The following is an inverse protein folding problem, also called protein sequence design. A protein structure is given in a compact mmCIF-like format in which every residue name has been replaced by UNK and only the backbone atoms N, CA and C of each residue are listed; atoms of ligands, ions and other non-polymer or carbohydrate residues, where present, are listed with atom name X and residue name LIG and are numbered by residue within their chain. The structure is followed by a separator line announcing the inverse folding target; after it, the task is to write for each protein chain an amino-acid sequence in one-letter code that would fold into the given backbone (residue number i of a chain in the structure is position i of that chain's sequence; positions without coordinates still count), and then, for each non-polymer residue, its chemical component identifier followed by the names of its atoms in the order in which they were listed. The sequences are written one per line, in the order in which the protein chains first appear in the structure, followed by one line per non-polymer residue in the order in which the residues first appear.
data_IF_698505593578
#
_entry.id   IF_698505593578
#
_cell.length_a   1.000
_cell.length_b   1.000
_cell.length_c   1.000
_cell.angle_alpha   90.00
_cell.angle_beta   90.00
_cell.angle_gamma   90.00
#
_symmetry.space_group_name_H-M   'P 1'
#
loop_
_entity.id
_entity.type
_entity.pdbx_description
1 polymer ?
#
# COMPACT_ATOMS: atom_id res chain seq x y z
N UNK A 1 -19.68 14.06 -13.77
CA UNK A 1 -19.75 12.76 -13.22
C UNK A 1 -19.55 11.47 -14.42
N UNK A 2 -19.44 11.72 -15.31
CA UNK A 2 -19.26 10.76 -16.60
C UNK A 2 -17.28 10.08 -16.43
N UNK A 3 -17.02 11.04 -16.29
CA UNK A 3 -15.05 11.31 -16.51
C UNK A 3 -15.14 9.60 -15.24
N UNK A 4 -15.15 9.93 -13.98
CA UNK A 4 -15.29 8.98 -12.75
C UNK A 4 -15.57 7.90 -12.68
N UNK A 5 -16.89 7.40 -13.93
CA UNK A 5 -17.55 6.10 -14.20
C UNK A 5 -16.27 5.46 -14.98
N UNK A 6 -15.78 6.15 -15.93
CA UNK A 6 -14.58 5.28 -16.64
C UNK A 6 -13.19 5.65 -16.45
N UNK A 7 -13.09 6.55 -15.06
CA UNK A 7 -11.28 6.44 -15.00
C UNK A 7 -11.23 6.19 -13.20
N UNK A 8 -10.33 6.32 -12.68
CA UNK A 8 -10.04 6.88 -11.12
C UNK A 8 -9.95 7.86 -11.28
N UNK A 9 -9.29 8.34 -9.97
CA UNK A 9 -8.78 9.92 -9.59
C UNK A 9 -7.63 10.21 -9.76
N UNK A 10 -7.02 8.88 -9.52
CA UNK A 10 -5.48 9.19 -8.87
C UNK A 10 -5.04 7.98 -9.79
N UNK A 11 -3.90 7.48 -9.98
CA UNK A 11 -3.32 6.29 -10.62
C UNK A 11 -1.88 6.46 -10.80
N UNK A 12 -0.91 6.21 -10.20
CA UNK A 12 0.58 6.22 -10.12
C UNK A 12 1.06 4.49 -9.56
N UNK A 13 2.38 4.27 -10.27
CA UNK A 13 3.22 3.22 -10.95
C UNK A 13 4.35 3.65 -10.78
N UNK A 14 5.61 2.76 -9.79
CA UNK A 14 6.89 2.93 -9.62
C UNK A 14 7.59 1.71 -9.47
N UNK A 15 8.44 1.22 -10.71
CA UNK A 15 9.82 0.58 -10.46
C UNK A 15 10.37 1.51 -9.66
N UNK A 16 10.84 0.54 -8.55
CA UNK A 16 12.19 0.57 -8.09
C UNK A 16 13.33 -0.53 -7.64
N UNK A 17 14.72 -0.91 -8.04
CA UNK A 17 15.74 -1.41 -7.70
C UNK A 17 16.36 -1.01 -5.87
N UNK A 18 16.00 -1.98 -5.52
CA UNK A 18 16.48 -1.81 -4.21
C UNK A 18 17.92 -2.95 -3.67
N UNK A 19 19.26 -2.30 -3.07
CA UNK A 19 20.32 -2.70 -3.30
C UNK A 19 20.38 -2.43 -1.65
N UNK A 20 21.15 -3.88 -1.19
CA UNK A 20 21.70 -3.53 0.40
C UNK A 20 22.64 -4.05 0.29
N UNK A 21 24.11 -3.59 1.08
CA UNK A 21 25.21 -4.22 1.29
C UNK A 21 25.12 -3.52 3.11
N UNK A 22 25.91 -4.56 3.74
CA UNK A 22 26.50 -4.65 5.35
C UNK A 22 27.80 -2.83 5.03
N UNK A 23 28.37 -3.53 4.02
CA UNK A 23 29.58 -2.92 4.14
C UNK A 23 29.28 -1.09 2.90
N UNK A 24 28.80 -0.92 2.11
CA UNK A 24 28.10 0.40 1.61
C UNK A 24 26.56 0.90 1.79
N UNK A 25 25.52 0.07 2.32
CA UNK A 25 24.41 0.71 3.19
C UNK A 25 23.80 -0.01 2.00
N UNK A 26 22.23 0.94 2.33
CA UNK A 26 21.03 1.39 1.22
C UNK A 26 21.27 2.12 0.05
N UNK A 27 20.81 1.82 -1.08
CA UNK A 27 20.62 2.50 -2.37
C UNK A 27 19.71 2.29 -2.87
N UNK A 28 18.51 3.14 -3.69
CA UNK A 28 16.90 2.76 -3.99
C UNK A 28 17.40 3.51 -5.52
N UNK A 29 16.97 2.94 -6.51
CA UNK A 29 17.29 3.25 -8.28
C UNK A 29 15.69 3.44 -7.97
N UNK A 30 15.20 4.27 -8.02
CA UNK A 30 14.43 4.51 -9.04
C UNK A 30 14.26 4.27 -10.54
N UNK A 31 13.47 3.28 -11.25
CA UNK A 31 14.00 2.83 -12.35
C UNK A 31 13.13 3.69 -13.62
N UNK A 32 11.77 3.79 -13.09
CA UNK A 32 10.67 4.19 -14.20
C UNK A 32 9.46 4.45 -12.79
N UNK A 33 8.94 5.95 -13.19
CA UNK A 33 7.97 6.38 -12.27
C UNK A 33 7.21 7.11 -13.31
N UNK A 34 5.32 7.20 -13.21
CA UNK A 34 4.39 7.99 -13.78
C UNK A 34 3.27 7.88 -12.70
N UNK A 35 2.49 9.20 -12.84
CA UNK A 35 1.55 9.47 -12.28
C UNK A 35 0.57 10.21 -13.25
N UNK A 36 -0.57 9.82 -12.79
CA UNK A 36 -1.73 9.80 -14.27
C UNK A 36 -1.94 11.87 -13.47
N UNK A 37 -1.71 12.98 -14.45
CA UNK A 37 -2.24 14.14 -14.39
C UNK A 37 -1.48 14.80 -13.89
N UNK A 38 -0.18 14.77 -13.25
CA UNK A 38 0.69 15.50 -13.12
C UNK A 38 2.32 15.33 -13.60
N UNK A 39 2.59 16.51 -13.75
CA UNK A 39 3.94 16.71 -14.32
C UNK A 39 5.14 16.05 -13.79
N UNK A 40 4.94 16.49 -12.51
CA UNK A 40 6.09 15.77 -11.00
C UNK A 40 5.67 14.54 -10.59
N UNK A 41 6.69 13.78 -9.29
CA UNK A 41 6.49 13.50 -8.11
C UNK A 41 5.49 13.73 -7.40
N UNK A 42 4.84 12.89 -6.65
CA UNK A 42 4.52 13.45 -5.48
C UNK A 42 5.64 12.94 -4.43
N UNK A 43 6.65 14.04 -4.18
CA UNK A 43 7.58 13.01 -2.93
C UNK A 43 7.00 12.39 -1.86
N UNK A 44 6.03 13.02 -1.36
CA UNK A 44 5.35 12.69 0.12
C UNK A 44 5.14 11.28 -0.52
N UNK A 45 4.13 10.83 -1.55
CA UNK A 45 3.47 9.73 -1.80
C UNK A 45 4.59 8.63 -2.03
N UNK A 46 6.49 8.94 -1.86
CA UNK A 46 7.66 7.96 -2.27
C UNK A 46 7.68 7.65 -0.86
N UNK A 47 7.47 8.04 0.36
CA UNK A 47 7.60 8.12 1.68
C UNK A 47 6.50 6.84 1.88
N UNK A 48 5.34 6.36 1.36
CA UNK A 48 4.42 4.88 1.58
C UNK A 48 4.87 4.45 2.42
N UNK A 49 4.75 3.88 3.32
CA UNK A 49 5.49 2.43 4.37
C UNK A 49 5.03 1.14 4.34
N UNK A 50 6.45 0.84 3.81
CA UNK A 50 6.60 -0.30 3.29
C UNK A 50 6.96 -1.19 4.37
N UNK A 51 6.66 -2.54 4.32
CA UNK A 51 7.38 -3.51 5.29
C UNK A 51 8.32 -3.87 4.95
N UNK A 52 9.24 -3.72 3.76
CA UNK A 52 9.97 -4.47 3.30
C UNK A 52 11.68 -4.59 4.50
N UNK A 53 11.76 -3.23 4.91
CA UNK A 53 13.19 -3.36 6.15
C UNK A 53 12.53 -2.80 6.88
N UNK A 54 11.32 -3.11 7.31
CA UNK A 54 10.42 -2.95 9.16
C UNK A 54 9.73 -4.03 9.55
N UNK A 55 9.86 -4.60 10.52
CA UNK A 55 9.17 -5.72 11.44
C UNK A 55 7.47 -5.02 11.38
N UNK A 56 6.66 -5.99 10.87
CA UNK A 56 5.13 -5.17 10.90
C UNK A 56 4.61 -4.70 12.05
N UNK A 57 3.95 -3.86 12.37
CA UNK A 57 3.45 -3.08 13.87
C UNK A 57 2.89 -4.29 14.29
N UNK A 58 2.50 -4.79 14.05
CA UNK A 58 1.07 -6.00 14.94
C UNK A 58 2.42 -7.38 15.43
N UNK A 59 3.33 -7.13 15.11
CA UNK A 59 4.40 -8.08 15.51
C UNK A 59 6.02 -7.76 16.23
N UNK A 60 5.56 -6.00 16.33
CA UNK A 60 6.71 -5.46 17.02
C UNK A 60 6.75 -5.92 18.45
N UNK A 61 7.85 -6.25 19.25
CA UNK A 61 7.68 -6.34 20.77
C UNK A 61 7.34 -5.15 21.32
N UNK A 62 7.18 -3.80 21.02
CA UNK A 62 6.94 -2.44 21.92
C UNK A 62 5.06 -2.43 21.68
N UNK A 63 4.87 -3.47 20.97
CA UNK A 63 3.57 -3.35 20.78
C UNK A 63 2.52 -5.01 21.36
N UNK A 64 3.58 -5.49 21.74
CA UNK A 64 2.76 -6.88 22.13
C UNK A 64 1.60 -7.03 22.95
N UNK A 65 1.77 -5.33 23.71
CA UNK A 65 0.59 -5.63 25.04
C UNK A 65 -1.04 -4.70 24.06
N UNK A 66 -0.62 -4.28 22.74
CA UNK A 66 -1.70 -3.56 21.80
C UNK A 66 -2.20 -4.58 21.45
N UNK A 67 -2.17 -5.84 21.30
CA UNK A 67 -2.62 -7.35 20.64
C UNK A 67 -2.78 -8.45 21.60
N UNK A 68 -4.00 -9.13 21.24
CA UNK A 68 -3.78 -10.18 21.81
C UNK A 68 -4.00 -11.13 21.17
N UNK A 69 -2.99 -12.58 21.28
CA UNK A 69 -2.48 -13.70 20.06
C UNK A 69 -3.26 -14.70 20.65
N UNK A 70 -3.55 -15.37 19.23
CA UNK A 70 -3.96 -16.91 19.47
C UNK A 70 -3.70 -17.76 18.53
N UNK A 71 -2.74 -18.83 18.74
CA UNK A 71 -3.05 -20.28 18.09
C UNK A 71 -3.87 -20.51 17.81
N UNK A 72 -4.29 -20.42 16.37
CA UNK A 72 -5.50 -20.93 16.03
C UNK A 72 -5.39 -22.49 15.16
N UNK A 73 -4.59 -22.16 14.49
CA UNK A 73 -4.35 -23.68 13.33
C UNK A 73 -3.02 -23.28 13.11
N UNK A 74 -2.62 -24.85 12.59
CA UNK A 74 -1.54 -25.33 11.51
C UNK A 74 -1.95 -25.76 10.08
N UNK A 75 -1.42 -24.63 8.82
CA UNK A 75 -1.75 -25.18 7.63
C UNK A 75 -0.57 -25.30 6.90
N UNK A 76 -1.07 -25.96 5.61
CA UNK A 76 0.07 -25.82 4.88
C UNK A 76 -0.03 -25.09 3.73
N UNK A 77 1.10 -23.79 3.36
CA UNK A 77 1.00 -22.85 2.45
C UNK A 77 2.52 -23.45 1.77
N UNK A 78 2.29 -23.30 0.51
CA UNK A 78 3.52 -23.84 -0.90
C UNK A 78 4.56 -24.97 -0.12
N UNK A 79 3.69 -26.15 0.81
CA UNK A 79 4.69 -27.28 0.70
C UNK A 79 5.26 -27.22 2.14
N UNK A 80 4.67 -26.15 2.94
CA UNK A 80 5.80 -25.30 3.74
C UNK A 80 4.09 -25.76 4.99
N UNK A 81 4.78 -26.06 6.04
CA UNK A 81 3.47 -26.32 7.16
C UNK A 81 3.87 -24.77 8.16
N UNK A 82 2.83 -23.92 8.16
CA UNK A 82 2.26 -22.87 8.78
C UNK A 82 1.62 -22.60 9.81
N UNK A 83 2.31 -22.05 10.94
CA UNK A 83 1.28 -21.71 12.24
C UNK A 83 0.65 -20.31 11.64
N UNK A 84 -0.84 -21.31 12.00
CA UNK A 84 -1.55 -19.98 12.13
C UNK A 84 -2.40 -18.85 13.11
N UNK A 85 -1.46 -17.41 14.06
CA UNK A 85 -2.23 -16.85 14.90
C UNK A 85 -3.11 -15.65 14.30
N UNK A 86 -3.93 -15.79 15.09
CA UNK A 86 -5.01 -14.73 15.25
C UNK A 86 -4.43 -14.10 16.38
N UNK A 87 -4.87 -12.31 15.60
CA UNK A 87 -4.81 -11.41 16.62
C UNK A 87 -5.55 -10.32 16.61
N UNK A 88 -6.02 -9.88 17.50
CA UNK A 88 -6.83 -9.07 17.92
C UNK A 88 -6.19 -7.68 18.76
N UNK A 89 -6.85 -6.27 18.29
CA UNK A 89 -6.65 -5.34 18.69
C UNK A 89 -7.41 -5.70 20.67
N UNK A 90 -6.34 -5.08 21.39
CA UNK A 90 -6.62 -4.97 22.64
C UNK A 90 -7.23 -4.64 23.65
N UNK A 91 -8.18 -3.38 22.81
CA UNK A 91 -8.80 -2.17 23.36
C UNK A 91 -8.56 -1.40 23.92
N UNK A 92 -6.92 -0.89 23.97
CA UNK A 92 -6.19 -0.14 25.45
C UNK A 92 -6.74 1.20 24.28
N UNK A 93 -7.41 2.23 25.44
CA UNK A 93 -7.04 3.91 24.97
C UNK A 93 -5.81 4.61 24.49
N UNK A 94 -6.23 4.88 22.87
CA UNK A 94 -5.00 5.69 22.57
C UNK A 94 -5.50 7.34 22.44
N UNK A 95 -4.55 8.31 22.70
CA UNK A 95 -4.46 9.37 22.42
C UNK A 95 -5.27 10.29 21.32
N UNK A 96 -4.39 9.46 20.27
CA UNK A 96 -4.99 9.64 18.99
C UNK A 96 -5.91 8.79 18.54
N UNK A 97 -7.28 8.64 18.18
CA UNK A 97 -7.81 7.28 17.76
C UNK A 97 -7.22 6.81 16.25
N UNK A 98 -6.68 5.65 16.24
CA UNK A 98 -6.41 5.14 15.31
C UNK A 98 -7.27 3.85 14.90
N UNK A 99 -7.38 3.69 13.72
CA UNK A 99 -7.63 2.31 12.62
C UNK A 99 -7.40 0.88 14.00
N UNK A 100 -8.44 0.13 14.25
CA UNK A 100 -8.16 -1.12 14.76
C UNK A 100 -8.18 -2.20 13.97
N UNK A 101 -7.45 -3.03 13.67
CA UNK A 101 -7.26 -3.98 12.88
C UNK A 101 -6.88 -4.90 13.87
N UNK A 102 -7.57 -6.08 13.08
CA UNK A 102 -7.27 -7.55 13.71
C UNK A 102 -6.89 -8.83 12.49
N UNK A 103 -6.53 -9.90 12.63
CA UNK A 103 -6.48 -10.80 11.35
C UNK A 103 -5.94 -11.95 11.73
N UNK A 104 -4.89 -12.59 11.18
CA UNK A 104 -3.87 -13.24 10.76
C UNK A 104 -2.79 -13.21 10.23
N UNK A 105 -1.66 -13.87 11.43
CA UNK A 105 -0.24 -14.42 11.02
C UNK A 105 0.16 -15.57 11.14
N UNK A 106 0.72 -15.75 9.67
CA UNK A 106 0.98 -16.97 9.34
C UNK A 106 2.86 -17.26 9.58
N UNK A 107 3.28 -17.98 10.23
CA UNK A 107 4.33 -18.18 10.66
C UNK A 107 5.06 -19.76 10.53
N UNK A 108 6.15 -19.79 9.38
CA UNK A 108 6.73 -20.96 8.60
C UNK A 108 6.91 -21.93 9.99
N UNK A 109 6.72 -23.15 9.98
CA UNK A 109 7.27 -23.86 11.52
C UNK A 109 8.30 -24.35 11.39
N UNK A 110 8.85 -24.34 10.44
CA UNK A 110 10.50 -24.76 10.48
C UNK A 110 11.43 -23.54 10.84
N UNK A 111 11.43 -22.23 10.05
CA UNK A 111 12.19 -21.27 10.15
C UNK A 111 11.89 -20.11 10.70
N UNK A 112 10.32 -20.56 12.16
CA UNK A 112 9.82 -19.16 12.62
C UNK A 112 10.01 -17.99 11.72
N UNK A 113 10.08 -17.88 10.41
CA UNK A 113 9.91 -16.68 9.93
C UNK A 113 8.54 -16.36 9.28
N UNK A 114 7.96 -15.27 9.51
CA UNK A 114 6.75 -14.62 9.13
C UNK A 114 6.39 -15.17 7.63
N UNK A 115 5.77 -15.74 7.09
CA UNK A 115 5.59 -16.45 6.08
C UNK A 115 4.02 -15.13 5.08
N UNK A 116 3.59 -14.58 6.17
CA UNK A 116 2.07 -13.46 5.75
C UNK A 116 1.80 -13.03 6.83
N UNK A 117 1.21 -11.62 6.74
CA UNK A 117 0.07 -11.28 7.33
C UNK A 117 -1.40 -10.77 7.12
N UNK A 118 -2.19 -10.70 7.67
CA UNK A 118 -3.10 -10.12 7.08
C UNK A 118 -3.96 -9.04 8.12
N UNK A 119 -4.40 -8.31 7.94
CA UNK A 119 -4.71 -7.18 9.10
C UNK A 119 -6.16 -6.45 8.20
N UNK A 120 -7.07 -7.03 9.07
CA UNK A 120 -8.63 -6.23 8.53
C UNK A 120 -8.90 -5.18 9.63
N UNK A 121 -9.44 -4.16 9.13
CA UNK A 121 -9.87 -3.05 10.29
C UNK A 121 -11.49 -3.99 10.91
N UNK A 122 -11.67 -3.13 11.71
CA UNK A 122 -12.63 -3.71 12.65
C UNK A 122 -14.01 -3.48 11.98
N UNK A 123 -13.87 -2.20 11.65
CA UNK A 123 -15.17 -2.02 10.68
C UNK A 123 -15.04 -2.22 9.56
N UNK A 124 -16.21 -3.18 9.17
CA UNK A 124 -16.14 -3.50 7.14
C UNK A 124 -15.82 -2.23 6.80
N UNK A 125 -15.18 -3.01 5.47
CA UNK A 125 -14.68 -1.85 4.48
C UNK A 125 -14.07 -0.42 4.75
N UNK A 126 -13.57 -0.37 5.70
CA UNK A 126 -12.46 0.87 6.09
C UNK A 126 -11.13 0.52 5.76
N UNK A 127 -10.64 -0.78 6.12
CA UNK A 127 -9.48 -1.05 5.44
C UNK A 127 -8.99 -2.29 5.38
N UNK A 128 -8.06 -2.74 4.54
CA UNK A 128 -7.04 -4.58 4.89
C UNK A 128 -5.70 -3.92 4.37
N UNK A 129 -4.80 -4.79 5.31
CA UNK A 129 -3.55 -4.61 4.64
C UNK A 129 -2.64 -6.36 4.75
N UNK A 130 -2.46 -6.92 3.69
CA UNK A 130 -1.95 -7.98 3.23
C UNK A 130 -0.64 -7.70 2.89
N UNK A 131 0.26 -8.49 4.14
CA UNK A 131 1.95 -8.69 3.01
C UNK A 131 2.39 -9.95 3.01
N UNK A 132 2.85 -10.72 2.38
CA UNK A 132 3.38 -11.79 1.93
C UNK A 132 4.85 -11.97 1.93
N UNK A 133 5.50 -13.38 2.57
CA UNK A 133 7.10 -13.11 2.08
C UNK A 133 7.27 -14.50 2.19
N UNK A 134 8.45 -14.75 1.17
CA UNK A 134 9.03 -15.51 0.74
C UNK A 134 10.73 -16.30 1.55
N UNK A 135 10.95 -17.56 1.21
CA UNK A 135 12.18 -17.79 1.80
C UNK A 135 12.74 -17.55 0.76
N UNK A 136 14.04 -16.98 0.81
CA UNK A 136 15.06 -17.37 -0.17
C UNK A 136 16.35 -17.40 0.52
N UNK A 137 17.28 -18.02 -0.11
CA UNK A 137 18.87 -18.77 0.80
C UNK A 137 18.89 -18.65 2.09
N UNK A 138 17.69 -18.74 2.90
CA UNK A 138 17.37 -19.08 4.18
C UNK A 138 17.08 -17.65 4.87
N UNK A 139 16.56 -16.69 3.89
CA UNK A 139 16.12 -15.03 4.78
C UNK A 139 14.67 -15.24 3.91
N UNK A 140 13.97 -14.27 4.93
CA UNK A 140 12.32 -14.23 4.03
C UNK A 140 12.30 -12.97 3.94
N UNK A 141 12.15 -12.54 2.40
CA UNK A 141 11.53 -11.58 1.54
C UNK A 141 10.30 -11.22 1.35
N UNK A 142 9.81 -9.89 1.61
CA UNK A 142 8.88 -9.10 1.43
C UNK A 142 8.44 -9.38 -0.18
N UNK A 143 7.77 -10.50 -0.14
CA UNK A 143 7.53 -11.04 -1.84
C UNK A 143 5.70 -9.63 -2.28
N UNK A 144 5.02 -9.54 -1.69
CA UNK A 144 3.70 -8.76 -2.03
C UNK A 144 3.36 -8.21 -0.39
N UNK A 145 2.74 -6.74 -1.09
CA UNK A 145 1.98 -5.83 -0.14
C UNK A 145 0.89 -5.60 -0.76
N UNK A 146 -0.22 -5.75 -0.59
CA UNK A 146 -1.70 -5.10 -0.65
C UNK A 146 -2.18 -4.51 0.49
N UNK A 147 -2.39 -3.09 -0.15
CA UNK A 147 -3.42 -1.85 0.79
C UNK A 147 -4.54 -1.94 0.17
N UNK A 148 -5.83 -1.70 1.10
CA UNK A 148 -7.02 -0.93 0.66
C UNK A 148 -7.39 -0.19 1.66
N UNK A 149 -7.68 0.76 1.50
CA UNK A 149 -7.97 2.11 2.94
C UNK A 149 -9.06 2.47 2.21
N UNK A 150 -10.12 2.86 3.40
CA UNK A 150 -10.83 3.85 2.96
C UNK A 150 -10.93 5.45 3.18
N UNK A 151 -11.02 6.56 2.53
CA UNK A 151 -10.15 7.77 2.83
C UNK A 151 -11.07 9.00 3.20
N UNK A 152 -12.21 8.71 2.52
CA UNK A 152 -13.61 9.89 3.21
C UNK A 152 -14.96 9.34 2.67
N UNK A 153 -15.60 10.09 2.39
CA UNK A 153 -16.91 9.68 1.77
C UNK A 153 -16.88 11.02 0.60
N UNK A 154 -17.53 10.96 -0.30
CA UNK A 154 -17.99 11.93 -1.25
C UNK A 154 -19.44 11.68 -1.42
N UNK A 155 -20.06 13.13 -1.51
CA UNK A 155 -21.16 13.75 -0.97
C UNK A 155 -22.14 13.84 -2.48
N UNK A 156 -22.80 13.76 -3.01
CA UNK A 156 -23.99 13.87 -4.57
C UNK A 156 -24.23 15.04 -3.95
N UNK A 157 -25.13 15.21 -3.20
CA UNK A 157 -25.86 16.26 -2.54
C UNK A 157 -25.44 17.15 -1.34
N UNK A 158 -25.66 18.84 -1.65
CA UNK A 158 -25.60 19.64 -1.12
C UNK A 158 -25.61 19.41 0.32
N UNK A 159 -24.65 19.73 1.48
CA UNK A 159 -24.55 19.68 2.49
C UNK A 159 -25.81 20.26 3.02
N UNK A 160 -25.84 21.01 3.27
CA UNK A 160 -27.07 22.37 3.51
C UNK A 160 -28.20 22.09 2.58
N UNK A 161 -29.68 22.37 3.10
CA UNK A 161 -30.81 22.83 2.29
C UNK A 161 -31.28 24.07 2.95
N UNK A 162 -32.02 24.97 2.10
CA UNK A 162 -32.52 25.93 2.70
C UNK A 162 -33.65 25.64 2.69
N UNK A 163 -34.14 25.78 4.14
CA UNK A 163 -35.46 25.88 4.52
C UNK A 163 -36.61 26.88 3.81
N UNK A 164 -37.21 26.51 2.98
CA UNK A 164 -38.04 27.64 2.11
C UNK A 164 -39.21 28.46 3.02
N UNK A 165 -39.84 27.60 4.21
CA UNK A 165 -40.58 28.66 5.15
C UNK A 165 -39.89 29.23 6.49
N UNK A 166 -38.47 28.79 6.37
CA UNK A 166 -38.11 30.04 7.80
C UNK A 166 -36.15 30.47 7.08
N UNK A 167 -35.95 30.01 6.10
CA UNK A 167 -34.96 30.92 5.60
C UNK A 167 -33.39 30.24 6.00
N UNK A 168 -33.79 29.22 6.94
CA UNK A 168 -32.76 28.68 7.61
C UNK A 168 -31.72 27.64 6.83
N UNK A 169 -30.60 27.32 6.94
CA UNK A 169 -29.75 26.46 5.75
C UNK A 169 -29.71 25.46 7.13
N UNK A 170 -30.24 24.57 7.39
CA UNK A 170 -30.86 22.93 7.57
C UNK A 170 -29.79 21.67 6.74
N UNK A 171 -28.79 21.43 7.86
CA UNK A 171 -28.39 20.02 7.15
C UNK A 171 -28.56 18.91 6.49
N UNK A 172 -28.49 18.63 6.13
CA UNK A 172 -29.57 17.35 5.51
C UNK A 172 -28.97 16.06 6.02
N UNK A 173 -29.82 15.80 6.88
CA UNK A 173 -29.26 14.18 8.04
C UNK A 173 -28.99 13.48 6.70
N UNK A 174 -29.35 12.71 6.00
CA UNK A 174 -29.36 11.63 5.49
C UNK A 174 -28.45 11.94 3.90
N UNK A 175 -27.38 12.71 3.48
CA UNK A 175 -27.12 12.69 2.28
C UNK A 175 -26.47 11.25 1.84
N UNK A 176 -27.09 10.82 0.36
CA UNK A 176 -26.45 10.28 -0.48
C UNK A 176 -24.48 10.46 -0.68
N UNK A 177 -24.07 9.65 -0.42
CA UNK A 177 -22.60 9.33 -0.46
C UNK A 177 -21.63 8.06 -1.05
N UNK A 178 -20.94 7.93 -1.82
CA UNK A 178 -19.84 6.72 -2.08
C UNK A 178 -18.68 6.56 -1.01
N UNK A 179 -17.96 5.69 -1.06
CA UNK A 179 -16.67 5.75 -0.05
C UNK A 179 -15.63 6.10 -1.24
N UNK A 180 -14.59 6.72 -1.07
CA UNK A 180 -13.27 6.69 -1.61
C UNK A 180 -12.48 5.80 -0.93
N UNK A 181 -11.93 5.40 -1.51
CA UNK A 181 -10.81 4.27 -1.80
C UNK A 181 -9.31 4.45 -2.24
N UNK A 182 -8.50 3.93 -1.31
CA UNK A 182 -7.19 4.08 -1.93
C UNK A 182 -7.00 2.63 -1.95
N UNK A 183 -6.23 2.08 -3.14
CA UNK A 183 -5.47 0.96 -3.23
C UNK A 183 -3.99 0.96 -3.26
N UNK A 184 -3.41 0.10 -2.80
CA UNK A 184 -2.01 0.11 -3.20
C UNK A 184 -1.00 -1.39 -3.70
N UNK A 185 -0.80 -1.96 -4.27
CA UNK A 185 -0.22 -3.39 -5.16
C UNK A 185 1.75 -2.69 -4.70
N UNK A 186 2.66 -3.86 -4.07
CA UNK A 186 3.66 -3.60 -4.61
C UNK A 186 3.70 -4.88 -4.49
N UNK A 187 4.47 -5.09 -5.45
CA UNK A 187 5.18 -6.51 -6.24
C UNK A 187 6.72 -6.55 -6.15
N UNK A 188 6.94 -7.47 -5.27
CA UNK A 188 8.64 -7.06 -5.50
C UNK A 188 9.64 -8.71 -5.88
N UNK A 189 9.77 -8.69 -6.84
CA UNK A 189 10.47 -9.65 -7.65
C UNK A 189 12.06 -9.75 -7.92
N UNK A 190 12.02 -10.32 -8.89
CA UNK A 190 13.91 -10.02 -9.16
C UNK A 190 15.20 -10.34 -8.02
N UNK A 191 14.98 -11.26 -6.92
CA UNK A 191 15.28 -11.09 -5.62
C UNK A 191 17.40 -11.59 -6.29
N UNK A 192 17.87 -11.33 -5.86
CA UNK A 192 19.51 -11.78 -6.28
C UNK A 192 19.74 -11.72 -4.89
N UNK A 193 21.00 -12.97 -4.29
CA UNK A 193 21.42 -12.94 -2.70
C UNK A 193 22.07 -14.44 -2.55
N UNK A 194 22.74 -14.10 -2.52
CA UNK A 194 24.04 -13.33 -2.16
C UNK A 194 24.30 -12.81 -3.38
N UNK A 195 24.52 -11.12 -3.38
CA UNK A 195 25.17 -10.07 -4.55
C UNK A 195 26.98 -10.24 -4.55
N UNK A 196 27.52 -10.22 -5.30
CA UNK A 196 29.05 -9.49 -5.38
C UNK A 196 28.81 -7.90 -5.23
N UNK A 197 29.58 -7.75 -4.30
CA UNK A 197 29.14 -6.26 -3.61
C UNK A 197 30.40 -5.51 -4.53
N UNK A 198 29.80 -4.27 -5.64
CA UNK A 198 30.58 -3.49 -6.24
C UNK A 198 30.57 -2.14 -6.06
N UNK A 199 31.52 -1.61 -5.53
CA UNK A 199 31.26 -0.09 -4.54
C UNK A 199 30.65 0.96 -5.20
N UNK A 200 31.29 1.05 -6.78
CA UNK A 200 30.30 1.39 -7.73
C UNK A 200 28.47 1.54 -7.45
N UNK A 201 28.15 0.14 -7.27
CA UNK A 201 26.99 0.60 -7.60
C UNK A 201 25.92 0.87 -6.41
N UNK A 202 26.88 1.34 -5.26
CA UNK A 202 26.27 2.08 -4.11
C UNK A 202 27.05 3.57 -4.29
N UNK A 203 27.67 4.02 -4.98
CA UNK A 203 28.32 5.45 -5.41
C UNK A 203 27.12 6.27 -5.58
N UNK A 204 27.37 7.80 -4.52
CA UNK A 204 26.24 8.89 -5.00
C UNK A 204 25.40 8.94 -4.00
N UNK A 205 23.80 9.60 -3.90
CA UNK A 205 23.44 9.68 -3.19
C UNK A 205 21.97 8.40 -2.76
N UNK A 206 21.67 7.91 -1.64
CA UNK A 206 21.27 6.78 -1.35
C UNK A 206 19.69 6.39 -2.38
N UNK A 207 19.49 7.37 -2.64
CA UNK A 207 18.20 7.10 -3.74
C UNK A 207 18.76 8.13 -5.26
N UNK A 208 18.33 7.25 -6.38
CA UNK A 208 18.12 7.95 -7.43
C UNK A 208 16.85 7.64 -8.29
N UNK A 209 17.08 8.46 -9.42
CA UNK A 209 16.15 8.51 -10.59
C UNK A 209 16.56 8.33 -11.75
N UNK A 210 16.18 7.38 -12.41
CA UNK A 210 16.69 6.92 -14.22
C UNK A 210 16.00 7.74 -15.34
N UNK A 211 14.71 7.30 -15.17
CA UNK A 211 13.02 7.68 -15.28
C UNK A 211 12.24 7.97 -14.80
N UNK A 212 10.93 9.18 -15.57
CA UNK A 212 10.01 9.52 -14.54
C UNK A 212 9.00 9.97 -15.27
N UNK A 213 9.11 8.94 -16.75
CA UNK A 213 7.92 9.64 -17.90
C UNK A 213 6.91 8.11 -18.14
N UNK A 214 7.49 7.10 -17.15
CA UNK A 214 6.62 5.91 -17.27
C UNK A 214 6.83 5.02 -18.11
N UNK A 215 7.93 5.47 -19.22
CA UNK A 215 8.28 4.39 -21.04
C UNK A 215 8.58 3.12 -20.82
N UNK A 216 9.15 2.82 -19.78
CA UNK A 216 9.54 1.49 -19.29
C UNK A 216 8.76 0.94 -18.38
N UNK A 217 7.81 1.12 -17.38
CA UNK A 217 7.28 0.81 -16.64
C UNK A 217 6.59 -0.57 -17.62
N UNK A 218 5.82 -1.17 -18.44
CA UNK A 218 5.70 -2.28 -18.92
C UNK A 218 6.82 -3.01 -18.98
N UNK A 219 7.96 -3.15 -18.76
CA UNK A 219 8.94 -3.85 -18.39
C UNK A 219 8.82 -4.91 -17.06
N UNK A 220 8.42 -3.80 -16.53
CA UNK A 220 8.02 -4.27 -15.13
C UNK A 220 6.85 -4.34 -14.24
N UNK A 221 6.08 -4.38 -15.08
CA UNK A 221 4.48 -4.76 -14.82
C UNK A 221 4.18 -6.43 -14.58
N UNK A 222 4.11 -7.09 -12.74
CA UNK A 222 3.70 -8.20 -12.94
C UNK A 222 2.39 -8.80 -13.38
N UNK A 223 1.59 -7.37 -13.51
CA UNK A 223 0.06 -7.64 -13.80
C UNK A 223 -0.29 -6.43 -14.93
N UNK A 224 -1.23 -6.71 -16.17
CA UNK A 224 -1.77 -5.80 -17.00
C UNK A 224 -2.98 -4.54 -16.57
N UNK A 225 -3.12 -3.80 -16.81
CA UNK A 225 -3.38 -2.43 -16.43
C UNK A 225 -4.90 -3.15 -17.17
N UNK A 226 -6.02 -3.02 -15.83
CA UNK A 226 -6.94 -2.67 -16.04
C UNK A 226 -7.92 -1.67 -17.26
N UNK A 227 -8.95 -2.25 -18.06
CA UNK A 227 -9.29 -0.77 -18.63
C UNK A 227 -9.57 0.66 -18.22
N UNK A 228 -10.18 0.36 -16.61
CA UNK A 228 -10.05 2.02 -15.79
C UNK A 228 -8.84 2.17 -15.77
N UNK A 229 -7.56 1.49 -15.33
CA UNK A 229 -6.26 2.35 -14.68
C UNK A 229 -5.98 2.45 -16.54
N UNK A 230 -5.99 1.73 -17.56
CA UNK A 230 -5.54 2.43 -18.70
C UNK A 230 -6.12 4.13 -19.35
N UNK A 231 -7.94 3.98 -19.17
CA UNK A 231 -8.69 4.90 -19.27
C UNK A 231 -7.90 6.09 -18.07
N UNK A 232 -7.49 5.86 -16.86
CA UNK A 232 -7.01 6.40 -16.23
C UNK A 232 -5.94 7.72 -16.66
N UNK A 233 -5.22 7.48 -17.43
CA UNK A 233 -3.98 7.55 -17.55
C UNK A 233 -4.58 8.83 -18.84
N UNK A 234 -5.36 8.38 -19.95
CA UNK A 234 -5.50 9.09 -20.68
C UNK A 234 -6.56 10.55 -20.83
N UNK A 235 -7.49 10.11 -19.40
CA UNK A 235 -8.67 11.10 -19.14
C UNK A 235 -8.00 12.22 -17.72
N UNK A 236 -7.11 11.48 -16.80
CA UNK A 236 -6.54 12.16 -15.97
C UNK A 236 -5.29 13.65 -16.71
N UNK A 237 -5.06 12.50 -17.45
CA UNK A 237 -3.41 13.57 -17.89
C UNK A 237 -4.12 14.36 -19.05
N UNK A 238 -5.69 14.55 -19.97
CA UNK A 238 -5.72 15.09 -20.65
C UNK A 238 -6.17 16.24 -19.21
N UNK A 239 -7.12 16.68 -18.49
CA UNK A 239 -7.44 17.05 -17.17
C UNK A 239 -6.08 18.03 -16.73
N UNK A 240 -4.77 17.46 -16.95
CA UNK A 240 -3.95 17.65 -15.83
C UNK A 240 -3.17 19.07 -16.98
N UNK A 241 -3.25 18.45 -18.19
CA UNK A 241 -2.82 19.35 -19.68
C UNK A 241 -3.77 20.39 -19.62
N UNK A 242 -5.19 20.17 -19.45
CA UNK A 242 -5.50 21.55 -19.60
C UNK A 242 -5.73 22.78 -18.33
N UNK A 243 -5.70 21.94 -17.39
CA UNK A 243 -5.25 22.89 -16.26
C UNK A 243 -3.80 23.11 -15.67
N UNK A 244 -2.56 22.49 -16.45
CA UNK A 244 -1.10 22.71 -16.25
C UNK A 244 -0.84 22.33 -15.23
N UNK A 245 -1.25 21.62 -14.34
CA UNK A 245 -1.13 20.67 -13.22
C UNK A 245 0.20 20.01 -13.28
#
# INVERSE_FOLDING_TARGET
MKLFTKSKLFLWERASEFLYSQKYGEKINILDNRIAGLREPVYELMALRSNRNRIPREIREENRSLYRFFLTDSIDIDGRKNFVIRFRDAGIKKPVPQRKFNGYIYVDAETYGLKKIESNSNKKSEGSITSIWTPIHNKWFLAKENLKMRMGMTYMDEKYKTDQKTGKKEEVKNRKGFGNYVFLTADYFDFQTPIQEKKKDFEGYSMSVKNADGSTLDKFRTDSLTLRESMTYNKIDSVGKKYNL
#
